data_IF_987320614639
#
_entry.id   IF_987320614639
#
_cell.length_a   1.000
_cell.length_b   1.000
_cell.length_c   1.000
_cell.angle_alpha   90.00
_cell.angle_beta   90.00
_cell.angle_gamma   90.00
#
_symmetry.space_group_name_H-M   'P 1'
#
loop_
_entity.id
_entity.type
_entity.pdbx_description
1 polymer ?
#
# COMPACT_ATOMS: atom_id res chain seq x y z
N UNK A 1 2.25 1.83 -23.51
CA UNK A 1 2.66 3.16 -23.77
C UNK A 1 4.31 3.28 -24.81
N UNK A 2 3.86 3.78 -25.72
CA UNK A 2 5.11 3.83 -26.89
C UNK A 2 6.55 5.01 -26.22
N UNK A 3 7.65 4.88 -26.59
CA UNK A 3 7.96 5.75 -26.34
C UNK A 3 8.57 6.56 -27.13
N UNK A 4 8.34 8.10 -26.88
CA UNK A 4 8.19 9.20 -27.63
C UNK A 4 9.48 9.98 -28.54
N UNK A 5 10.08 9.08 -28.07
CA UNK A 5 11.80 9.30 -28.66
C UNK A 5 11.98 8.15 -29.50
N UNK A 6 11.03 7.10 -29.82
CA UNK A 6 11.16 6.04 -31.08
C UNK A 6 11.12 6.31 -32.16
N UNK A 7 11.17 5.76 -33.38
CA UNK A 7 10.86 5.80 -34.68
C UNK A 7 9.71 5.21 -35.13
N UNK A 8 8.89 6.03 -35.64
CA UNK A 8 7.73 5.35 -36.11
C UNK A 8 7.97 3.68 -36.72
N UNK A 9 9.22 3.22 -37.09
CA UNK A 9 9.46 2.16 -38.02
C UNK A 9 9.75 0.71 -36.87
N UNK A 10 9.89 1.64 -35.60
CA UNK A 10 10.75 0.79 -34.22
C UNK A 10 10.10 1.12 -33.28
N UNK A 11 9.14 0.99 -32.97
CA UNK A 11 8.33 1.32 -31.77
C UNK A 11 8.93 0.54 -30.40
N UNK A 12 9.06 1.10 -29.71
CA UNK A 12 9.88 0.49 -28.19
C UNK A 12 9.10 1.20 -27.37
N UNK A 13 8.90 -0.01 -26.29
CA UNK A 13 7.72 0.38 -25.08
C UNK A 13 8.67 1.18 -24.08
N UNK A 14 7.81 2.21 -23.88
CA UNK A 14 8.36 2.66 -22.91
C UNK A 14 8.78 2.28 -21.23
N UNK A 15 9.65 1.90 -20.65
CA UNK A 15 10.73 1.01 -19.57
C UNK A 15 9.85 1.22 -18.48
N UNK A 16 9.02 2.79 -17.86
CA UNK A 16 7.97 2.37 -17.35
C UNK A 16 9.27 3.11 -15.32
N UNK A 17 9.76 2.68 -15.91
CA UNK A 17 10.93 2.55 -14.44
C UNK A 17 10.88 3.63 -13.36
N UNK A 18 10.24 4.51 -13.84
CA UNK A 18 9.38 5.78 -13.13
C UNK A 18 8.20 5.77 -12.69
N UNK A 19 7.67 4.55 -12.67
CA UNK A 19 6.37 4.40 -12.27
C UNK A 19 6.37 3.64 -11.17
N UNK A 20 5.63 4.33 -10.11
CA UNK A 20 5.33 3.53 -8.49
C UNK A 20 3.44 3.59 -8.71
N UNK A 21 3.06 2.00 -9.29
CA UNK A 21 2.28 1.32 -8.70
C UNK A 21 1.41 1.58 -6.92
N UNK A 22 0.33 2.01 -6.96
CA UNK A 22 -0.29 1.77 -5.66
C UNK A 22 -2.07 1.36 -5.84
N UNK A 23 -1.86 0.51 -4.64
CA UNK A 23 -3.27 -0.29 -4.31
C UNK A 23 -3.49 -0.33 -2.83
N UNK A 24 -4.50 -0.06 -2.62
CA UNK A 24 -5.37 0.09 -1.37
C UNK A 24 -6.39 -1.57 -1.19
N UNK A 25 -6.09 -1.91 -0.08
CA UNK A 25 -7.37 -3.01 0.37
C UNK A 25 -7.54 -3.13 1.25
N UNK A 26 -8.75 -3.80 2.07
CA UNK A 26 -9.39 -4.34 3.09
C UNK A 26 -8.80 -5.28 3.70
N UNK A 27 -8.33 -5.89 4.86
CA UNK A 27 -8.07 -7.03 5.41
C UNK A 27 -8.78 -7.28 6.18
N UNK A 28 -9.52 -8.36 6.49
CA UNK A 28 -9.97 -8.86 7.78
C UNK A 28 -9.03 -9.24 8.42
N UNK A 29 -9.48 -8.72 10.09
CA UNK A 29 -7.85 -9.11 11.40
C UNK A 29 -8.44 -10.95 11.35
N UNK A 30 -9.42 -11.48 10.92
CA UNK A 30 -10.02 -12.55 11.01
C UNK A 30 -10.56 -13.19 9.74
N UNK A 31 -10.46 -14.89 9.53
CA UNK A 31 -11.64 -15.52 8.63
C UNK A 31 -13.10 -15.45 9.24
N UNK A 32 -13.50 -15.09 8.26
CA UNK A 32 -14.75 -14.97 8.57
C UNK A 32 -15.75 -16.11 9.51
N UNK A 33 -15.24 -17.35 8.59
CA UNK A 33 -15.15 -18.60 9.15
C UNK A 33 -14.00 -19.87 8.62
N UNK A 34 -13.70 -20.68 9.91
CA UNK A 34 -12.60 -21.63 10.07
C UNK A 34 -12.88 -22.90 10.43
N UNK A 35 -13.03 -23.87 9.57
CA UNK A 35 -13.17 -25.40 9.76
C UNK A 35 -11.96 -25.85 10.34
N UNK A 36 -11.91 -26.57 11.38
CA UNK A 36 -11.12 -27.18 12.01
C UNK A 36 -11.10 -28.77 12.17
N UNK A 37 -10.05 -29.32 11.78
CA UNK A 37 -10.83 -30.98 12.76
C UNK A 37 -9.70 -30.93 14.02
N UNK A 38 -10.53 -31.67 14.76
CA UNK A 38 -10.11 -32.18 16.38
C UNK A 38 -10.17 -32.90 16.68
N UNK A 39 -9.21 -33.62 17.24
CA UNK A 39 -9.54 -35.20 17.78
C UNK A 39 -10.70 -34.86 18.74
N UNK A 40 -10.97 -36.54 19.36
CA UNK A 40 -11.90 -36.04 20.20
C UNK A 40 -11.90 -35.71 21.70
N UNK A 41 -10.49 -35.51 22.00
CA UNK A 41 -10.26 -35.17 23.17
C UNK A 41 -9.46 -33.46 23.36
N UNK A 42 -9.59 -32.67 21.89
CA UNK A 42 -8.91 -31.58 21.98
C UNK A 42 -10.47 -30.32 22.04
N UNK A 43 -9.67 -29.38 22.60
CA UNK A 43 -10.78 -28.25 23.38
C UNK A 43 -11.27 -27.34 22.15
N UNK A 44 -12.56 -26.78 21.51
CA UNK A 44 -12.93 -26.19 20.98
C UNK A 44 -11.86 -24.78 21.03
N UNK A 45 -11.28 -24.79 19.54
CA UNK A 45 -10.65 -22.87 19.35
C UNK A 45 -11.44 -22.46 19.78
N UNK A 46 -11.14 -21.25 20.13
CA UNK A 46 -11.61 -20.23 20.60
C UNK A 46 -11.70 -18.77 19.93
N UNK A 47 -12.57 -18.81 20.05
CA UNK A 47 -13.24 -17.19 18.68
C UNK A 47 -13.34 -15.95 19.54
N UNK A 48 -12.66 -15.41 19.78
CA UNK A 48 -13.05 -13.81 20.20
C UNK A 48 -14.13 -13.19 19.44
N UNK A 49 -14.40 -12.93 18.42
CA UNK A 49 -15.46 -12.73 17.64
C UNK A 49 -16.57 -13.20 17.31
N UNK A 50 -17.56 -13.15 17.80
CA UNK A 50 -18.99 -13.57 18.15
C UNK A 50 -19.31 -13.58 16.81
N UNK A 51 -19.32 -12.12 15.96
CA UNK A 51 -20.31 -11.60 14.29
C UNK A 51 -19.50 -11.49 13.66
N UNK A 52 -19.50 -11.77 12.46
CA UNK A 52 -19.13 -11.25 10.82
C UNK A 52 -18.66 -9.48 11.14
N UNK A 53 -19.55 -8.84 11.56
CA UNK A 53 -20.00 -7.59 11.82
C UNK A 53 -18.97 -6.79 12.34
N UNK A 54 -18.34 -7.55 13.84
CA UNK A 54 -17.44 -7.00 14.66
C UNK A 54 -15.79 -7.90 13.98
N UNK A 55 -15.48 -8.38 12.99
CA UNK A 55 -14.33 -8.49 12.56
C UNK A 55 -13.53 -7.75 12.29
N UNK A 56 -12.68 -7.04 12.71
CA UNK A 56 -11.83 -5.60 12.45
C UNK A 56 -11.41 -5.77 11.01
N UNK A 57 -11.69 -4.97 10.33
CA UNK A 57 -10.81 -4.54 8.88
C UNK A 57 -9.41 -4.02 8.99
N UNK A 58 -8.70 -3.88 8.50
CA UNK A 58 -7.33 -3.06 8.50
C UNK A 58 -7.00 -2.60 7.12
N UNK A 59 -6.77 -1.64 6.82
CA UNK A 59 -6.68 -1.17 4.97
C UNK A 59 -4.88 -1.20 4.59
N UNK A 60 -4.36 -2.03 3.94
CA UNK A 60 -3.09 -1.54 3.68
C UNK A 60 -3.16 -0.83 2.59
N UNK A 61 -2.01 0.04 2.86
CA UNK A 61 -1.23 0.44 1.23
C UNK A 61 -0.47 -0.07 0.64
N UNK A 62 -0.65 -1.23 -0.61
CA UNK A 62 0.85 -1.48 -0.85
C UNK A 62 1.37 -0.62 -1.78
N UNK A 63 2.52 -0.69 -2.44
CA UNK A 63 3.39 0.25 -3.28
C UNK A 63 4.49 -0.61 -3.97
N UNK A 64 4.35 -0.94 -5.31
CA UNK A 64 5.44 -1.98 -6.04
C UNK A 64 5.66 -1.02 -7.59
N UNK A 65 6.87 -1.16 -8.03
CA UNK A 65 7.39 -0.72 -8.93
C UNK A 65 7.60 -1.98 -9.85
N UNK A 66 8.62 -1.86 -11.35
CA UNK A 66 9.17 -2.87 -12.16
C UNK A 66 10.16 -2.95 -11.65
N UNK A 67 10.45 -4.53 -11.48
CA UNK A 67 11.60 -5.18 -10.39
C UNK A 67 12.76 -4.67 -12.17
N UNK A 68 13.90 -4.23 -11.41
CA UNK A 68 15.33 -4.31 -12.38
C UNK A 68 16.12 -5.29 -12.37
N UNK A 69 16.90 -5.66 -13.68
CA UNK A 69 17.38 -6.74 -13.61
C UNK A 69 19.03 -5.90 -14.29
N UNK A 70 19.89 -6.54 -13.85
CA UNK A 70 21.08 -6.49 -14.61
C UNK A 70 21.65 -7.35 -15.94
N UNK A 71 22.71 -6.71 -16.44
CA UNK A 71 23.27 -7.26 -17.42
C UNK A 71 23.24 -8.22 -17.96
N UNK A 72 23.44 -9.49 -16.87
CA UNK A 72 23.48 -10.98 -16.29
C UNK A 72 22.51 -11.65 -15.97
N UNK A 73 21.75 -10.87 -15.70
CA UNK A 73 19.82 -11.30 -15.36
C UNK A 73 19.70 -11.15 -13.78
N UNK A 74 20.61 -10.87 -13.45
CA UNK A 74 20.08 -10.47 -11.46
C UNK A 74 19.24 -9.85 -10.94
N UNK A 75 18.69 -9.57 -9.98
CA UNK A 75 17.75 -8.62 -9.63
C UNK A 75 18.68 -7.72 -8.79
N UNK A 76 18.30 -6.19 -9.44
CA UNK A 76 19.62 -5.05 -8.79
C UNK A 76 18.19 -4.71 -8.19
N UNK A 77 16.83 -4.82 -8.86
CA UNK A 77 15.99 -3.83 -7.74
C UNK A 77 14.32 -4.52 -8.02
N UNK A 78 14.07 -5.84 -6.50
CA UNK A 78 12.76 -6.24 -6.46
C UNK A 78 11.49 -5.88 -7.18
N UNK A 79 11.59 -4.31 -7.36
CA UNK A 79 9.94 -3.63 -7.42
C UNK A 79 9.78 -3.62 -6.29
N UNK A 80 9.77 -4.24 -4.99
CA UNK A 80 8.74 -4.20 -3.56
C UNK A 80 9.08 -2.78 -3.18
N UNK A 81 8.17 -1.85 -2.95
CA UNK A 81 8.21 -0.61 -1.85
C UNK A 81 8.34 -0.63 -0.84
N UNK A 82 6.81 -0.91 -0.51
CA UNK A 82 6.53 -1.27 0.92
C UNK A 82 4.93 -1.45 0.76
N UNK A 83 4.55 -2.49 2.12
CA UNK A 83 3.52 -2.09 2.90
C UNK A 83 2.99 -1.33 3.93
N UNK A 84 2.36 -0.62 4.11
CA UNK A 84 1.56 0.00 5.08
C UNK A 84 0.18 -0.04 5.58
N UNK A 85 -0.01 -0.31 6.97
CA UNK A 85 -1.36 -0.28 7.51
C UNK A 85 -1.89 1.27 7.69
N UNK A 86 -2.91 1.12 7.54
CA UNK A 86 -4.23 2.59 8.17
C UNK A 86 -4.04 2.15 9.73
N UNK A 87 -3.63 2.62 10.32
CA UNK A 87 -3.58 2.60 11.94
C UNK A 87 -3.18 3.90 12.61
N UNK A 88 -3.77 4.41 13.43
CA UNK A 88 -3.10 5.12 14.56
C UNK A 88 -3.19 4.66 15.80
N UNK A 89 -2.38 5.43 16.41
CA UNK A 89 -1.94 5.30 18.32
C UNK A 89 -2.78 6.29 18.53
N UNK A 90 -3.47 5.75 19.40
CA UNK A 90 -4.91 6.68 20.51
C UNK A 90 -4.59 6.16 21.67
N UNK A 91 -5.11 6.67 22.61
CA UNK A 91 -4.95 6.32 23.96
C UNK A 91 -6.22 5.93 24.06
N UNK A 92 -6.59 4.84 25.36
CA UNK A 92 -8.03 4.34 25.74
C UNK A 92 -8.95 5.23 26.15
N UNK A 93 -9.94 5.48 25.29
CA UNK A 93 -10.26 6.59 25.60
C UNK A 93 -11.16 6.45 27.78
N UNK A 94 -10.99 5.03 27.67
CA UNK A 94 -12.18 4.72 28.99
C UNK A 94 -11.21 3.35 29.67
N UNK A 95 -11.98 3.26 30.87
CA UNK A 95 -11.31 1.98 31.31
C UNK A 95 -11.61 0.49 31.05
N UNK A 96 -11.49 -0.46 29.94
CA UNK A 96 -12.27 -1.67 30.10
C UNK A 96 -11.58 -2.42 30.56
N UNK A 97 -12.20 -3.78 30.92
CA UNK A 97 -11.74 -5.22 31.42
C UNK A 97 -10.49 -5.18 31.79
N UNK A 98 -10.18 -5.46 30.07
CA UNK A 98 -9.18 -5.78 29.64
C UNK A 98 -7.74 -4.50 29.16
N UNK A 99 -7.84 -3.26 29.57
CA UNK A 99 -7.45 -2.10 29.75
C UNK A 99 -7.70 -0.70 30.30
N UNK A 100 -6.72 -0.24 30.46
CA UNK A 100 -6.67 1.24 31.51
C UNK A 100 -6.83 2.43 30.81
N UNK A 101 -7.62 3.52 31.10
CA UNK A 101 -7.85 4.39 30.42
C UNK A 101 -6.08 5.46 29.99
N UNK A 102 -5.95 5.48 28.89
CA UNK A 102 -4.71 6.34 28.65
C UNK A 102 -3.39 5.62 28.34
N UNK A 103 -3.57 3.94 27.90
CA UNK A 103 -2.79 2.98 27.42
C UNK A 103 -3.09 3.41 25.75
N UNK A 104 -1.67 3.67 25.21
CA UNK A 104 -1.89 3.57 24.01
C UNK A 104 -2.05 2.79 23.19
N UNK A 105 -3.40 2.57 22.08
CA UNK A 105 -3.37 1.40 21.52
C UNK A 105 -3.94 2.14 20.08
N UNK A 106 -3.18 1.19 19.40
CA UNK A 106 -3.48 1.24 18.05
C UNK A 106 -4.54 0.79 17.18
N UNK A 107 -5.55 1.82 16.88
CA UNK A 107 -6.50 2.05 16.30
C UNK A 107 -6.17 2.11 14.86
N UNK A 108 -7.39 0.90 14.23
CA UNK A 108 -7.74 0.87 12.66
C UNK A 108 -8.28 2.05 12.49
N UNK A 109 -8.22 2.71 11.16
CA UNK A 109 -8.63 4.11 10.64
C UNK A 109 -9.89 3.04 9.89
N UNK A 110 -11.10 3.81 10.30
CA UNK A 110 -12.47 3.21 9.81
C UNK A 110 -12.82 4.03 8.00
N UNK A 111 -12.13 4.92 8.05
CA UNK A 111 -12.38 5.99 6.67
C UNK A 111 -11.17 6.36 6.14
N UNK A 112 -10.93 6.08 5.35
CA UNK A 112 -9.68 6.78 4.46
C UNK A 112 -10.39 7.25 2.92
N UNK A 113 -9.76 8.67 2.91
CA UNK A 113 -10.04 9.47 1.50
C UNK A 113 -8.63 9.44 0.49
N UNK A 114 -9.47 9.55 -0.49
CA UNK A 114 -7.76 9.86 -1.54
C UNK A 114 -6.83 10.57 -1.05
N UNK A 115 -7.15 11.89 -0.48
CA UNK A 115 -6.23 12.73 -0.05
C UNK A 115 -5.29 12.20 0.85
N UNK A 116 -6.02 11.31 1.79
CA UNK A 116 -5.35 10.88 3.42
C UNK A 116 -4.43 9.77 2.26
N UNK A 117 -4.40 8.92 1.49
CA UNK A 117 -3.69 7.75 0.85
C UNK A 117 -2.30 8.47 0.52
N UNK A 118 -2.51 9.38 -0.48
CA UNK A 118 -1.32 10.24 -1.30
C UNK A 118 -0.81 11.14 -0.26
N UNK A 119 -1.31 11.90 0.93
CA UNK A 119 -0.36 11.91 1.74
C UNK A 119 0.30 10.84 2.86
N UNK A 120 -0.47 10.07 2.76
CA UNK A 120 0.45 9.00 3.86
C UNK A 120 1.36 8.48 2.71
N UNK A 121 1.44 8.06 1.61
CA UNK A 121 2.15 7.63 0.72
C UNK A 121 3.39 8.39 0.74
N UNK A 122 3.42 9.56 0.90
CA UNK A 122 4.50 10.33 0.53
C UNK A 122 4.93 10.85 1.88
N UNK A 123 4.56 10.68 2.79
CA UNK A 123 4.77 11.11 4.43
C UNK A 123 5.82 9.28 4.57
N UNK A 124 5.16 8.48 4.08
CA UNK A 124 5.69 6.60 4.70
C UNK A 124 6.96 6.83 3.31
N UNK A 125 6.69 7.23 2.41
CA UNK A 125 8.32 7.14 1.64
C UNK A 125 9.30 8.13 1.68
N UNK A 126 8.98 9.22 2.37
CA UNK A 126 9.88 9.99 3.15
C UNK A 126 10.55 9.89 4.30
N UNK A 127 9.51 8.95 5.23
CA UNK A 127 10.42 9.12 6.61
C UNK A 127 10.48 7.06 6.75
N UNK A 128 10.03 6.27 6.02
CA UNK A 128 10.62 4.98 5.83
C UNK A 128 11.39 4.78 4.67
N UNK A 129 12.85 4.24 5.21
CA UNK A 129 13.60 4.38 4.18
C UNK A 129 13.77 4.17 2.67
N UNK A 130 13.28 5.96 2.31
CA UNK A 130 14.00 6.30 0.72
C UNK A 130 15.58 6.45 0.99
N UNK A 131 16.07 6.91 2.11
CA UNK A 131 17.45 7.47 2.32
C UNK A 131 18.75 6.22 2.38
N UNK A 132 18.20 4.78 2.45
CA UNK A 132 19.05 3.52 2.16
C UNK A 132 19.41 3.02 1.01
N UNK A 133 18.04 3.66 0.08
CA UNK A 133 17.84 2.76 -1.48
C UNK A 133 18.03 3.75 -2.48
N UNK A 134 18.70 5.46 -1.96
CA UNK A 134 18.56 6.51 -3.22
C UNK A 134 18.99 5.57 -4.11
N UNK A 135 20.41 4.87 -4.08
CA UNK A 135 21.46 4.49 -5.39
C UNK A 135 20.76 3.80 -6.38
N UNK A 136 19.51 2.46 -5.81
CA UNK A 136 18.79 1.86 -6.94
C UNK A 136 17.68 2.40 -7.63
N UNK A 137 17.26 3.58 -6.85
CA UNK A 137 15.58 4.41 -7.34
C UNK A 137 16.17 5.42 -7.94
N UNK A 138 17.42 6.50 -8.22
CA UNK A 138 17.50 6.91 -8.94
C UNK A 138 17.67 6.46 -10.43
N UNK A 139 16.64 6.52 -11.24
CA UNK A 139 16.67 6.83 -12.77
C UNK A 139 17.35 7.66 -13.40
N UNK A 140 17.59 8.30 -14.02
CA UNK A 140 18.44 9.88 -14.83
C UNK A 140 17.27 10.75 -15.24
N UNK A 141 17.11 11.72 -14.06
CA UNK A 141 16.40 12.86 -14.54
C UNK A 141 14.74 13.28 -14.41
N UNK A 142 14.10 12.20 -13.88
CA UNK A 142 12.65 12.81 -13.86
C UNK A 142 12.12 12.09 -12.63
N UNK A 143 11.54 13.25 -11.96
CA UNK A 143 10.53 12.77 -10.72
C UNK A 143 9.56 11.54 -11.24
N UNK A 144 8.93 10.83 -9.79
CA UNK A 144 8.14 9.96 -9.28
C UNK A 144 6.48 10.25 -10.41
N UNK A 145 6.24 9.38 -10.96
CA UNK A 145 5.17 8.93 -11.17
C UNK A 145 4.16 8.33 -10.72
N UNK A 146 2.97 8.21 -9.82
CA UNK A 146 2.51 7.77 -9.09
C UNK A 146 1.51 7.28 -9.87
N UNK A 147 1.11 5.97 -10.08
CA UNK A 147 -0.18 5.35 -11.10
C UNK A 147 -0.82 3.93 -9.69
N UNK A 148 -1.92 5.08 -9.33
CA UNK A 148 -3.05 4.20 -8.55
C UNK A 148 -3.75 3.41 -9.66
N UNK A 149 -4.26 1.96 -9.30
CA UNK A 149 -4.88 1.28 -10.03
C UNK A 149 -6.18 1.53 -9.54
N UNK A 150 -7.09 1.77 -10.43
CA UNK A 150 -8.19 2.79 -10.41
C UNK A 150 -9.34 1.93 -10.43
N UNK A 151 -9.62 1.23 -9.21
CA UNK A 151 -10.82 0.18 -8.50
C UNK A 151 -11.77 1.25 -7.97
N UNK A 152 -12.76 2.14 -8.87
CA UNK A 152 -13.90 2.88 -8.28
C UNK A 152 -14.67 1.94 -7.21
N UNK A 153 -14.31 3.26 -6.23
CA UNK A 153 -15.87 2.34 -4.96
C UNK A 153 -16.74 2.57 -5.76
N UNK A 154 -17.86 1.20 -5.86
CA UNK A 154 -18.89 1.02 -6.16
C UNK A 154 -19.47 2.32 -6.22
N UNK A 155 -19.91 3.04 -7.43
CA UNK A 155 -21.02 3.74 -8.01
C UNK A 155 -20.89 4.17 -9.09
N UNK A 156 -21.79 3.97 -9.62
CA UNK A 156 -21.74 4.12 -11.29
C UNK A 156 -21.97 5.54 -11.68
N UNK A 157 -21.26 6.07 -12.16
CA UNK A 157 -21.50 7.24 -13.16
C UNK A 157 -19.69 7.48 -14.11
N UNK A 158 -19.90 7.50 -15.34
CA UNK A 158 -18.75 8.63 -16.02
C UNK A 158 -17.34 8.20 -16.31
N UNK A 159 -17.23 8.34 -17.40
CA UNK A 159 -15.70 8.00 -17.73
C UNK A 159 -14.94 9.44 -17.28
N UNK A 160 -13.63 9.54 -17.03
CA UNK A 160 -12.49 10.60 -17.42
C UNK A 160 -11.21 10.18 -16.91
N UNK A 161 -10.35 9.78 -17.85
CA UNK A 161 -9.35 10.45 -17.54
C UNK A 161 -7.71 9.66 -16.67
N UNK A 162 -6.98 8.70 -16.92
CA UNK A 162 -5.97 8.30 -16.40
C UNK A 162 -4.85 9.41 -15.46
N UNK A 163 -4.99 10.33 -14.66
CA UNK A 163 -4.21 11.33 -14.25
C UNK A 163 -3.07 10.73 -13.36
N UNK A 164 -1.85 10.30 -13.49
CA UNK A 164 -0.84 10.26 -13.10
C UNK A 164 -0.47 11.98 -12.31
N UNK A 165 -0.06 11.01 -11.05
CA UNK A 165 0.45 12.81 -9.89
C UNK A 165 2.17 12.49 -10.19
N UNK A 166 2.34 13.94 -10.54
CA UNK A 166 3.65 13.80 -10.12
C UNK A 166 4.40 14.37 -8.59
N UNK A 167 5.50 13.40 -8.06
CA UNK A 167 5.65 13.84 -6.55
C UNK A 167 7.04 14.83 -7.18
N UNK A 168 7.16 16.29 -6.80
CA UNK A 168 7.88 16.75 -6.73
C UNK A 168 9.29 16.68 -5.86
N UNK A 169 10.29 17.18 -6.76
CA UNK A 169 11.81 16.54 -6.10
C UNK A 169 12.06 17.83 -4.90
N UNK A 170 12.62 17.22 -4.18
CA UNK A 170 13.48 18.38 -3.16
C UNK A 170 14.31 19.11 -3.35
N UNK A 171 14.45 20.73 -3.05
CA UNK A 171 15.49 21.25 -3.53
C UNK A 171 17.10 20.60 -3.02
N UNK A 172 18.00 20.28 -3.53
CA UNK A 172 19.00 19.70 -3.36
C UNK A 172 19.68 20.99 -2.21
N UNK A 173 20.82 20.17 -1.43
CA UNK A 173 21.91 21.27 -0.95
C UNK A 173 23.11 20.88 -1.93
#
# INVERSE_FOLDING_TARGET
MIDESTTLNEPKLKGMYNYVHIDEKWFHMKKNEQTYYLLDNEEDPHRSCQSKNNIEKVMFLAATTRPRFDGEGRVVFSGKVGYWAFVTEQPAPRNSRNMRAGTMEMKVVTSVKRKNVKAFFIEKSKRGSIGATGDCWHGPGHGWMLRRDMRTIGRGLGTSGARGWAAGSAPGR
#
